data_IF_805753587465
#
_entry.id   IF_805753587465
#
_cell.length_a   1.000
_cell.length_b   1.000
_cell.length_c   1.000
_cell.angle_alpha   90.00
_cell.angle_beta   90.00
_cell.angle_gamma   90.00
#
_symmetry.space_group_name_H-M   'P 1'
#
loop_
_entity.id
_entity.type
_entity.pdbx_description
1 polymer ?
#
# COMPACT_ATOMS: atom_id res chain seq x y z
N UNK A 1 8.07 -16.71 0.40
CA UNK A 1 8.83 -15.79 -0.08
C UNK A 1 9.16 -14.80 0.86
N UNK A 2 10.17 -14.25 1.34
CA UNK A 2 10.69 -13.17 1.95
C UNK A 2 11.05 -11.57 1.15
N UNK A 3 10.62 -12.07 0.23
CA UNK A 3 10.95 -10.47 -0.76
C UNK A 3 9.07 -9.57 -0.95
N UNK A 4 9.59 -8.18 -0.74
CA UNK A 4 8.44 -7.23 -1.15
C UNK A 4 8.31 -7.36 -2.18
N UNK A 5 7.04 -7.16 -2.77
CA UNK A 5 6.18 -7.32 -3.55
C UNK A 5 5.38 -6.10 -4.61
N UNK A 6 4.98 -5.41 -3.41
CA UNK A 6 4.58 -3.95 -3.62
C UNK A 6 4.15 -3.47 -2.60
N UNK A 7 4.18 -1.63 -3.07
CA UNK A 7 4.00 -1.07 -2.07
C UNK A 7 2.91 0.76 -2.21
N UNK A 8 2.17 0.25 -1.75
CA UNK A 8 1.08 1.51 -2.36
C UNK A 8 0.42 2.86 -1.67
N UNK A 9 0.16 3.93 -1.41
CA UNK A 9 -0.91 4.56 -0.63
C UNK A 9 -1.91 4.37 -0.89
N UNK A 10 -2.80 4.79 -0.51
CA UNK A 10 -4.67 4.65 -0.91
C UNK A 10 -5.07 6.26 -0.65
N UNK A 11 -5.74 6.74 -1.59
CA UNK A 11 -6.10 8.10 -2.31
C UNK A 11 -7.77 8.03 -2.96
N UNK A 12 -8.69 7.21 -2.28
CA UNK A 12 -9.77 7.22 -2.41
C UNK A 12 -10.81 7.69 -1.25
N UNK A 13 -10.89 8.86 -0.95
CA UNK A 13 -12.33 9.54 0.06
C UNK A 13 -13.55 8.23 0.25
N UNK A 14 -13.83 7.61 -0.56
CA UNK A 14 -15.01 7.22 -0.99
C UNK A 14 -14.83 5.83 -0.56
N UNK A 15 -13.71 5.11 -0.23
CA UNK A 15 -13.41 4.12 0.20
C UNK A 15 -13.61 3.32 1.61
N UNK A 16 -13.71 2.14 2.02
CA UNK A 16 -13.95 1.47 3.23
C UNK A 16 -13.25 0.53 3.66
N UNK A 17 -13.10 0.01 4.75
CA UNK A 17 -12.96 -1.33 5.21
C UNK A 17 -13.49 -2.85 5.40
N UNK A 18 -14.78 -2.77 3.83
CA UNK A 18 -15.45 -3.50 3.65
C UNK A 18 -14.70 -4.84 2.77
N UNK A 19 -13.74 -4.73 2.30
CA UNK A 19 -13.07 -5.60 1.73
C UNK A 19 -11.01 -5.15 1.78
N UNK A 20 -10.53 -6.20 2.00
CA UNK A 20 -9.00 -5.96 1.57
C UNK A 20 -8.43 -5.29 0.35
N UNK A 21 -9.68 -5.39 -0.60
CA UNK A 21 -9.06 -5.08 -1.75
C UNK A 21 -9.39 -3.49 -1.77
N UNK A 22 -10.76 -3.04 -0.93
CA UNK A 22 -11.18 -1.58 -1.06
C UNK A 22 -10.10 -0.92 -0.18
N UNK A 23 -10.09 -1.60 1.31
CA UNK A 23 -9.19 -0.72 2.41
C UNK A 23 -7.59 -0.88 2.08
N UNK A 24 -7.30 -1.21 0.68
CA UNK A 24 -5.63 -1.46 -0.04
C UNK A 24 -6.32 0.50 -1.14
N UNK A 25 -7.43 1.02 -0.71
CA UNK A 25 -7.20 2.44 -1.66
C UNK A 25 -7.71 3.54 -0.72
N UNK A 26 -8.16 3.10 0.41
CA UNK A 26 -8.81 4.21 1.92
C UNK A 26 -7.83 5.34 1.90
N UNK A 27 -7.99 6.09 1.85
CA UNK A 27 -7.22 7.98 1.26
C UNK A 27 -6.82 7.78 2.71
N UNK A 28 -5.21 7.80 2.39
CA UNK A 28 -4.44 7.71 4.13
C UNK A 28 -4.04 6.40 4.03
N UNK A 29 -4.51 5.48 3.90
CA UNK A 29 -3.84 3.88 4.26
C UNK A 29 -2.88 3.79 3.65
N UNK A 30 -1.67 3.02 3.66
CA UNK A 30 -0.47 2.44 2.85
C UNK A 30 -0.80 0.65 2.93
N UNK A 31 -0.38 0.26 2.32
CA UNK A 31 -0.34 -1.13 1.77
C UNK A 31 1.18 -1.57 1.00
N UNK A 32 1.62 -2.61 1.64
CA UNK A 32 2.70 -3.39 1.70
C UNK A 32 2.51 -4.89 1.10
N UNK A 33 2.73 -5.66 0.19
CA UNK A 33 2.98 -7.25 -0.34
C UNK A 33 3.90 -7.44 -0.23
N UNK A 34 3.94 -9.07 0.09
CA UNK A 34 5.13 -10.13 0.04
C UNK A 34 5.11 -10.87 -0.48
N UNK A 35 5.59 -11.69 -1.50
CA UNK A 35 5.30 -12.60 -2.71
C UNK A 35 5.63 -12.25 -4.02
N UNK A 36 4.88 -12.55 -4.50
CA UNK A 36 4.96 -12.22 -6.60
C UNK A 36 4.53 -10.90 -6.68
N UNK A 37 5.51 -10.62 -7.41
CA UNK A 37 5.10 -8.78 -8.26
C UNK A 37 5.40 -9.17 -9.66
N UNK A 38 5.17 -10.31 -10.53
CA UNK A 38 5.53 -10.67 -11.93
C UNK A 38 4.09 -10.56 -12.48
N UNK A 39 2.83 -10.01 -12.01
CA UNK A 39 1.59 -9.40 -12.50
C UNK A 39 1.90 -7.95 -12.42
N UNK A 40 2.73 -7.31 -11.47
CA UNK A 40 2.30 -5.74 -11.51
C UNK A 40 3.87 -4.93 -12.04
N UNK A 41 4.37 -5.56 -12.85
CA UNK A 41 5.69 -5.27 -13.54
C UNK A 41 6.58 -5.45 -12.80
N UNK A 42 7.00 -6.18 -12.29
CA UNK A 42 8.07 -6.95 -11.36
C UNK A 42 8.46 -8.03 -11.98
N UNK A 43 9.31 -8.52 -11.87
CA UNK A 43 10.63 -9.99 -12.28
C UNK A 43 10.35 -11.17 -11.34
N UNK A 44 9.87 -10.86 -9.70
CA UNK A 44 9.96 -11.93 -9.01
C UNK A 44 8.73 -12.68 -8.53
N UNK A 45 8.88 -13.95 -9.19
CA UNK A 45 7.80 -14.99 -9.02
C UNK A 45 7.86 -16.04 -7.82
N UNK A 46 6.48 -15.70 -7.42
CA UNK A 46 6.05 -16.49 -6.12
C UNK A 46 5.00 -17.12 -6.06
N UNK A 47 4.61 -18.44 -5.12
CA UNK A 47 3.32 -18.98 -5.51
C UNK A 47 2.79 -18.39 -4.23
N UNK A 48 3.36 -17.22 -3.57
CA UNK A 48 2.39 -16.29 -2.63
C UNK A 48 2.15 -15.07 -3.10
N UNK A 49 1.08 -14.28 -2.75
CA UNK A 49 1.00 -12.60 -3.16
C UNK A 49 0.22 -12.27 -1.72
N UNK A 50 1.00 -11.23 -0.38
CA UNK A 50 -0.12 -11.44 0.44
C UNK A 50 0.27 -9.92 0.73
N UNK A 51 -1.13 -9.82 0.95
CA UNK A 51 -1.30 -8.21 1.03
C UNK A 51 -1.11 -7.46 2.67
N UNK A 52 -0.54 -6.89 3.65
CA UNK A 52 -0.68 -6.08 4.25
C UNK A 52 -1.24 -4.75 4.69
N UNK A 53 -2.17 -4.14 5.09
CA UNK A 53 -2.81 -2.60 5.45
C UNK A 53 -2.15 -2.25 6.70
N UNK A 54 -1.81 -1.05 6.46
CA UNK A 54 -1.63 0.15 7.73
C UNK A 54 -2.08 1.10 7.37
N UNK A 55 -3.30 1.36 8.73
CA UNK A 55 -4.64 2.20 8.45
C UNK A 55 -4.49 3.84 8.89
N UNK A 56 -2.94 4.04 9.35
CA UNK A 56 -2.49 5.26 10.31
C UNK A 56 -1.07 5.12 9.74
N UNK A 57 -0.34 4.91 8.53
CA UNK A 57 1.15 5.26 8.33
C UNK A 57 1.28 7.18 8.46
N UNK A 58 2.65 6.85 8.50
CA UNK A 58 3.51 7.87 8.44
C UNK A 58 4.37 8.08 7.05
N UNK A 59 4.11 7.98 5.65
CA UNK A 59 5.00 7.42 4.52
C UNK A 59 6.15 8.85 3.94
N UNK A 60 7.03 8.64 4.24
CA UNK A 60 8.08 9.64 3.55
C UNK A 60 8.73 8.86 2.17
N UNK A 61 9.05 9.59 1.37
CA UNK A 61 9.56 9.25 -0.23
C UNK A 61 10.37 10.58 -0.59
N UNK A 62 11.98 10.34 -0.41
CA UNK A 62 12.48 11.15 -0.90
C UNK A 62 12.89 12.38 0.06
N UNK A 63 12.72 11.98 1.60
CA UNK A 63 12.57 12.89 2.20
C UNK A 63 11.39 14.13 2.31
N UNK A 64 10.01 13.93 1.24
CA UNK A 64 9.06 14.50 1.48
C UNK A 64 8.14 13.37 2.21
N UNK A 65 7.74 13.79 3.32
CA UNK A 65 5.92 13.30 4.43
C UNK A 65 5.13 13.02 3.28
N UNK A 66 4.26 12.90 2.66
CA UNK A 66 3.19 12.52 1.33
C UNK A 66 1.89 11.99 2.64
N UNK A 67 2.17 11.47 3.33
CA UNK A 67 0.94 10.99 4.19
C UNK A 67 1.32 10.55 5.47
N UNK A 68 0.96 11.66 7.10
CA UNK A 68 1.01 11.64 8.20
C UNK A 68 -0.19 11.64 9.10
N UNK A 69 0.58 10.25 9.99
CA UNK A 69 -0.29 9.37 10.73
C UNK A 69 -2.08 8.97 9.98
N UNK A 70 -1.77 8.97 8.41
CA UNK A 70 -2.98 8.30 8.11
C UNK A 70 -3.59 9.81 7.23
N UNK A 71 -3.18 10.69 7.33
CA UNK A 71 -3.57 11.85 6.83
C UNK A 71 -3.07 12.12 5.23
N UNK A 72 -3.40 12.55 4.07
CA UNK A 72 -2.96 12.73 3.07
C UNK A 72 -1.93 14.22 2.93
N UNK A 73 -1.09 14.51 3.01
CA UNK A 73 -0.40 15.84 3.35
C UNK A 73 0.08 16.11 1.99
N UNK A 74 0.30 15.80 0.70
CA UNK A 74 0.56 16.33 -0.67
C UNK A 74 -0.34 17.46 -0.62
N UNK A 75 -0.14 18.47 -0.80
CA UNK A 75 -0.88 19.87 -1.55
C UNK A 75 -0.19 19.97 -2.30
#
# INVERSE_FOLDING_TARGET
SRQIAECAVGINPAATYNTVFEAKKIEGTCHISLGDNHTIGGVHRSGVHMDGIISSPTVTVDGKTIVDCGELVIT
#
